data_IF_742906507902
#
_entry.id   IF_742906507902
#
_cell.length_a   1.000
_cell.length_b   1.000
_cell.length_c   1.000
_cell.angle_alpha   90.00
_cell.angle_beta   90.00
_cell.angle_gamma   90.00
#
_symmetry.space_group_name_H-M   'P 1'
#
loop_
_entity.id
_entity.type
_entity.pdbx_description
1 polymer ?
#
# COMPACT_ATOMS: atom_id res chain seq x y z
N UNK A 1 -2.36 -2.54 -16.13
CA UNK A 1 -3.61 -3.01 -15.53
C UNK A 1 -3.85 -4.57 -16.19
N UNK A 2 -3.17 -5.41 -15.00
CA UNK A 2 -3.77 -6.98 -15.33
C UNK A 2 -4.55 -7.55 -15.15
N UNK A 3 -4.91 -8.45 -16.13
CA UNK A 3 -5.77 -9.57 -16.66
C UNK A 3 -6.72 -9.87 -15.78
N UNK A 4 -8.54 -9.53 -16.13
CA UNK A 4 -9.40 -9.63 -15.12
C UNK A 4 -10.38 -8.74 -14.68
N UNK A 5 -9.64 -7.14 -15.15
CA UNK A 5 -10.75 -6.10 -14.56
C UNK A 5 -11.98 -5.72 -15.89
N UNK A 6 -13.05 -5.69 -15.76
CA UNK A 6 -14.32 -5.41 -16.66
C UNK A 6 -14.44 -4.04 -16.30
N UNK A 7 -14.47 -3.13 -18.21
CA UNK A 7 -14.91 -1.86 -17.87
C UNK A 7 -15.67 -1.26 -16.55
N UNK A 8 -16.65 -1.95 -16.31
CA UNK A 8 -17.09 -1.55 -14.63
C UNK A 8 -16.50 -1.32 -13.49
N UNK A 9 -15.41 -1.94 -13.23
CA UNK A 9 -14.29 -1.98 -12.59
C UNK A 9 -13.45 -0.87 -12.39
N UNK A 10 -13.34 -0.41 -13.56
CA UNK A 10 -12.46 1.15 -13.76
C UNK A 10 -12.64 2.27 -12.69
N UNK A 11 -13.84 3.00 -12.44
CA UNK A 11 -14.20 3.54 -11.43
C UNK A 11 -13.49 3.47 -10.13
N UNK A 12 -13.64 1.97 -9.90
CA UNK A 12 -13.04 1.18 -8.59
C UNK A 12 -11.98 1.82 -7.99
N UNK A 13 -11.23 0.78 -9.56
CA UNK A 13 -9.22 0.89 -9.17
C UNK A 13 -8.85 2.38 -9.73
N UNK A 14 -10.10 3.29 -10.33
CA UNK A 14 -9.23 4.55 -10.19
C UNK A 14 -9.29 5.77 -8.98
N UNK A 15 -10.57 5.09 -7.59
CA UNK A 15 -10.48 5.32 -6.79
C UNK A 15 -9.77 4.77 -5.95
N UNK A 16 -8.52 3.84 -5.92
CA UNK A 16 -7.91 2.80 -5.49
C UNK A 16 -6.34 3.60 -5.73
N UNK A 17 -6.16 3.98 -7.04
CA UNK A 17 -5.10 4.66 -7.39
C UNK A 17 -4.88 6.00 -6.47
N UNK A 18 -6.01 6.66 -6.73
CA UNK A 18 -6.45 8.18 -5.95
C UNK A 18 -6.18 8.40 -4.46
N UNK A 19 -6.78 7.13 -4.17
CA UNK A 19 -6.61 6.86 -2.71
C UNK A 19 -4.82 6.73 -2.34
N UNK A 20 -4.39 5.95 -3.20
CA UNK A 20 -2.71 5.75 -2.79
C UNK A 20 -1.71 7.15 -2.95
N UNK A 21 -2.12 7.64 -4.07
CA UNK A 21 -1.53 9.20 -4.44
C UNK A 21 -0.69 9.77 -3.20
N UNK A 22 -1.79 10.36 -2.21
CA UNK A 22 -1.18 11.02 -1.26
C UNK A 22 -0.23 10.18 -0.09
N UNK A 23 -0.37 9.04 -0.37
CA UNK A 23 0.64 8.06 0.72
C UNK A 23 2.10 7.92 -0.40
N UNK A 24 2.19 7.80 -1.89
CA UNK A 24 3.03 7.69 -2.60
C UNK A 24 3.81 9.27 -2.91
N UNK A 25 3.72 10.61 -2.26
CA UNK A 25 4.40 11.75 -2.93
C UNK A 25 5.53 12.34 -2.26
N UNK A 26 6.13 11.18 -1.61
CA UNK A 26 7.92 11.06 -1.22
C UNK A 26 8.58 10.69 -2.45
N UNK A 27 7.76 9.62 -3.63
CA UNK A 27 9.04 9.73 -4.42
C UNK A 27 8.35 10.04 -6.03
N UNK A 28 8.87 10.30 -7.03
CA UNK A 28 8.78 10.97 -7.94
C UNK A 28 7.44 9.72 -8.29
N UNK A 29 6.83 10.49 -9.38
CA UNK A 29 5.37 9.48 -9.74
C UNK A 29 5.81 8.49 -11.08
N UNK A 30 7.03 9.22 -12.08
CA UNK A 30 7.33 8.41 -12.68
C UNK A 30 8.47 7.24 -12.75
N UNK A 31 9.11 7.60 -11.39
CA UNK A 31 9.65 6.08 -11.06
C UNK A 31 8.91 5.22 -10.01
N UNK A 32 7.05 5.49 -9.75
CA UNK A 32 6.39 4.38 -8.99
C UNK A 32 5.81 3.98 -10.30
N UNK A 33 5.79 2.70 -10.00
CA UNK A 33 4.68 1.29 -10.91
C UNK A 33 3.95 0.77 -9.71
N UNK A 34 2.31 0.87 -10.51
CA UNK A 34 1.61 0.43 -9.76
C UNK A 34 0.60 -0.99 -10.29
N UNK A 35 0.98 -2.12 -10.11
CA UNK A 35 0.09 -3.03 -10.74
C UNK A 35 -0.96 -3.53 -9.65
N UNK A 36 -2.05 -4.07 -10.96
CA UNK A 36 -3.14 -4.54 -10.18
C UNK A 36 -3.62 -5.94 -10.78
N UNK A 37 -3.34 -6.78 -10.19
CA UNK A 37 -4.45 -7.98 -10.67
C UNK A 37 -5.25 -8.71 -9.96
N UNK A 38 -6.21 -9.43 -10.49
CA UNK A 38 -7.37 -10.70 -9.79
C UNK A 38 -7.04 -11.78 -10.70
N UNK A 39 -7.06 -12.67 -9.09
CA UNK A 39 -6.92 -14.09 -9.45
C UNK A 39 -8.75 -14.80 -9.19
N UNK A 40 -9.08 -15.94 -9.97
CA UNK A 40 -9.91 -16.46 -9.23
C UNK A 40 -11.16 -15.92 -10.14
N UNK A 41 -11.35 -14.84 -10.54
CA UNK A 41 -12.86 -14.59 -10.44
C UNK A 41 -14.13 -14.75 -10.75
N UNK A 42 -14.86 -13.99 -10.46
CA UNK A 42 -16.48 -14.67 -10.19
C UNK A 42 -16.54 -16.23 -9.78
N UNK A 43 -15.33 -16.43 -8.71
CA UNK A 43 -15.38 -17.49 -8.50
C UNK A 43 -15.96 -17.20 -6.80
N UNK A 44 -15.97 -18.55 -5.80
CA UNK A 44 -16.16 -18.48 -4.64
C UNK A 44 -15.07 -17.54 -3.85
N UNK A 45 -14.13 -17.50 -4.11
CA UNK A 45 -13.55 -16.53 -3.71
C UNK A 45 -12.69 -15.76 -4.59
N UNK A 46 -12.25 -14.33 -4.92
CA UNK A 46 -11.07 -13.94 -5.81
C UNK A 46 -10.28 -12.98 -5.00
N UNK A 47 -9.18 -13.70 -5.19
CA UNK A 47 -7.68 -12.92 -5.22
C UNK A 47 -7.45 -11.59 -5.55
N UNK A 48 -7.81 -10.43 -4.83
CA UNK A 48 -6.66 -8.86 -5.39
C UNK A 48 -5.27 -9.20 -4.99
N UNK A 49 -4.87 -8.50 -5.73
CA UNK A 49 -3.16 -8.31 -5.81
C UNK A 49 -2.81 -7.08 -6.51
N UNK A 50 -2.63 -5.96 -5.33
CA UNK A 50 -1.88 -4.96 -5.62
C UNK A 50 -0.03 -4.75 -5.75
N UNK A 51 0.71 -4.85 -6.66
CA UNK A 51 2.02 -4.66 -6.18
C UNK A 51 2.42 -2.84 -6.91
N UNK A 52 3.49 -2.67 -5.95
CA UNK A 52 4.12 -1.23 -6.02
C UNK A 52 5.44 -1.23 -5.63
N UNK A 53 6.28 -0.94 -7.68
CA UNK A 53 7.62 -0.83 -7.23
C UNK A 53 8.08 0.56 -7.01
N UNK A 54 9.30 1.05 -5.86
CA UNK A 54 9.11 2.14 -5.38
C UNK A 54 10.71 2.21 -5.87
N UNK A 55 11.97 3.38 -5.93
CA UNK A 55 12.76 3.54 -6.45
C UNK A 55 13.69 2.87 -4.94
N UNK A 56 14.89 2.78 -5.09
CA UNK A 56 15.27 1.99 -3.93
C UNK A 56 15.04 1.28 -2.93
N UNK A 57 13.50 0.53 -3.21
CA UNK A 57 13.01 -0.37 -2.33
C UNK A 57 12.46 -1.67 -2.86
N UNK A 58 12.38 -2.85 -2.35
CA UNK A 58 12.15 -4.05 -2.78
C UNK A 58 10.40 -3.77 -3.08
N UNK A 59 9.93 -4.56 -4.18
CA UNK A 59 8.90 -4.35 -4.35
C UNK A 59 7.78 -4.45 -3.53
N UNK A 60 6.31 -4.07 -3.51
CA UNK A 60 5.95 -3.63 -1.92
C UNK A 60 4.62 -4.61 -2.92
N UNK A 61 3.87 -5.59 -2.50
CA UNK A 61 2.95 -6.66 -2.34
C UNK A 61 2.01 -6.70 -1.25
N UNK A 62 0.79 -6.63 -1.91
CA UNK A 62 -0.50 -6.51 -1.22
C UNK A 62 -1.06 -7.37 -1.32
N UNK A 63 -1.54 -8.47 -0.79
CA UNK A 63 -3.18 -9.92 -1.95
C UNK A 63 -4.03 -9.34 -0.45
N UNK A 64 -5.33 -9.34 -1.12
CA UNK A 64 -6.72 -9.97 0.05
C UNK A 64 -7.60 -11.18 -1.04
N UNK A 65 -8.00 -11.79 -0.04
CA UNK A 65 -9.22 -12.04 -0.74
C UNK A 65 -10.24 -12.00 -0.40
N UNK A 66 -11.25 -11.98 -1.34
CA UNK A 66 -12.92 -11.78 -0.81
C UNK A 66 -13.84 -12.72 -1.95
N UNK A 67 -15.36 -13.35 -1.41
CA UNK A 67 -16.12 -13.18 -2.43
C UNK A 67 -16.35 -12.01 -3.36
N UNK A 68 -16.46 -10.99 -3.01
CA UNK A 68 -16.49 -9.36 -3.43
C UNK A 68 -15.22 -8.89 -3.70
N UNK A 69 -15.31 -8.75 -5.45
CA UNK A 69 -13.81 -7.84 -5.82
C UNK A 69 -13.74 -6.66 -4.88
N UNK A 70 -15.10 -5.94 -4.73
CA UNK A 70 -14.68 -4.20 -4.36
C UNK A 70 -14.10 -4.59 -2.65
N UNK A 71 -14.50 -5.66 -1.84
CA UNK A 71 -13.96 -5.29 -0.85
C UNK A 71 -12.12 -6.28 -0.67
N UNK A 72 -12.05 -7.17 -1.47
CA UNK A 72 -10.63 -7.86 -1.23
C UNK A 72 -10.01 -6.56 -1.90
N UNK A 73 -10.66 -5.33 -2.68
CA UNK A 73 -9.64 -4.40 -3.36
C UNK A 73 -9.56 -3.44 -2.15
N UNK A 74 -10.29 -3.21 -1.85
CA UNK A 74 -10.02 -2.25 -0.27
C UNK A 74 -9.33 -2.76 0.58
N UNK A 75 -9.34 -4.20 0.64
CA UNK A 75 -8.32 -4.63 1.75
C UNK A 75 -6.97 -4.74 1.24
N UNK A 76 -6.78 -5.01 0.07
CA UNK A 76 -5.70 -4.86 -0.37
C UNK A 76 -4.78 -3.08 -0.25
N UNK A 77 -5.35 -2.15 -0.80
CA UNK A 77 -5.30 -1.06 -0.62
C UNK A 77 -5.09 -0.69 0.63
N UNK A 78 -5.48 -1.05 1.73
CA UNK A 78 -5.31 -0.72 3.34
C UNK A 78 -4.06 -1.37 3.70
N UNK A 79 -3.62 -2.80 3.10
CA UNK A 79 -2.61 -3.10 3.61
C UNK A 79 -1.50 -2.84 2.71
N UNK A 80 -1.58 -1.97 1.22
CA UNK A 80 -0.57 -1.85 0.71
C UNK A 80 0.05 -0.07 1.28
N UNK A 81 -1.30 0.31 1.44
CA UNK A 81 -0.83 1.83 2.67
C UNK A 81 -0.14 1.39 4.10
N UNK A 82 -0.13 0.58 4.31
CA UNK A 82 -0.06 0.12 5.48
C UNK A 82 1.64 -0.21 5.25
N UNK A 83 1.99 -0.94 3.97
CA UNK A 83 3.42 -1.44 4.04
C UNK A 83 3.91 0.16 3.39
N UNK A 84 4.03 0.78 2.73
CA UNK A 84 4.14 2.41 2.55
C UNK A 84 4.34 3.09 3.51
N UNK A 85 3.60 3.05 4.52
CA UNK A 85 3.78 3.73 5.69
C UNK A 85 5.06 3.45 6.40
N UNK A 86 5.04 2.28 6.72
CA UNK A 86 6.14 1.18 7.57
C UNK A 86 7.28 1.44 6.66
N UNK A 87 7.33 1.41 5.22
CA UNK A 87 8.41 1.31 4.58
C UNK A 87 9.10 3.42 5.04
N UNK A 88 8.47 4.15 4.73
CA UNK A 88 8.27 5.49 5.50
C UNK A 88 8.94 5.69 6.75
N UNK A 89 8.81 5.03 8.06
CA UNK A 89 8.76 5.24 9.09
C UNK A 89 10.44 3.81 9.14
N UNK A 90 10.75 3.20 8.92
CA UNK A 90 11.72 2.28 9.04
C UNK A 90 13.03 3.24 8.69
N UNK A 91 12.58 4.03 7.20
CA UNK A 91 13.75 4.71 6.88
C UNK A 91 13.97 6.09 7.54
N UNK A 92 13.07 6.74 8.55
CA UNK A 92 12.95 7.17 9.07
C UNK A 92 13.98 7.25 11.11
N UNK A 93 15.45 7.35 11.47
CA UNK A 93 15.51 6.91 12.31
C UNK A 93 14.96 7.26 13.49
N UNK A 94 14.62 6.06 14.43
CA UNK A 94 14.07 5.98 15.41
C UNK A 94 14.66 6.45 16.61
N UNK A 95 15.95 7.14 15.94
CA UNK A 95 17.10 7.89 17.15
C UNK A 95 16.10 8.90 18.13
N UNK A 96 15.36 9.65 17.79
CA UNK A 96 14.23 10.74 18.34
C UNK A 96 13.78 10.17 19.39
N UNK A 97 13.40 8.90 20.05
CA UNK A 97 12.52 8.71 20.95
C UNK A 97 12.96 7.92 21.67
N UNK A 98 14.78 8.07 21.68
CA UNK A 98 15.92 8.02 23.56
C UNK A 98 15.93 8.84 23.62
N UNK A 99 16.49 9.80 23.38
CA UNK A 99 17.15 10.89 23.69
C UNK A 99 16.37 12.11 24.03
N UNK A 100 14.85 11.88 23.99
CA UNK A 100 13.40 12.33 25.25
C UNK A 100 13.29 11.92 26.62
N UNK A 101 13.85 10.56 26.73
CA UNK A 101 13.63 10.07 27.79
C UNK A 101 14.93 9.96 29.05
N UNK A 102 16.14 10.28 28.53
CA UNK A 102 17.42 10.76 29.12
C UNK A 102 17.44 11.68 29.75
N UNK A 103 16.70 12.93 29.38
CA UNK A 103 16.86 14.47 30.41
C UNK A 103 16.10 14.56 31.66
N UNK A 104 15.41 13.31 32.02
CA UNK A 104 14.54 13.43 32.57
C UNK A 104 14.89 12.38 34.32
N UNK A 105 16.05 12.39 34.39
CA UNK A 105 16.82 12.58 36.22
C UNK A 105 17.55 13.42 36.08
N UNK A 106 17.33 13.88 37.61
CA UNK A 106 18.58 14.62 38.23
C UNK A 106 18.13 16.31 38.17
N UNK A 107 17.60 17.03 38.57
CA UNK A 107 17.99 17.91 39.18
C UNK A 107 17.21 18.43 41.21
N UNK A 108 17.83 17.64 41.83
CA UNK A 108 17.89 18.03 43.62
C UNK A 108 16.40 17.92 44.29
#
# INVERSE_FOLDING_TARGET
MGAGFKEQDRSHVLEVLSALAPHLGRWDPSDVDVEISVKDRGGKEQRVTLRTTLPGLPPLVAAATDPHLVQALGAAKHELIRQIEDQKSAREPKNNRQLRNKTIRHLR
#
